data_IF_701475201846
#
_entry.id   IF_701475201846
#
_cell.length_a   1.000
_cell.length_b   1.000
_cell.length_c   1.000
_cell.angle_alpha   90.00
_cell.angle_beta   90.00
_cell.angle_gamma   90.00
#
_symmetry.space_group_name_H-M   'P 1'
#
loop_
_entity.id
_entity.type
_entity.pdbx_description
1 polymer ?
#
# COMPACT_ATOMS: atom_id res chain seq x y z
N UNK A 1 -2.29 -45.73 -20.92
CA UNK A 1 -3.10 -45.73 -19.17
C UNK A 1 -2.77 -44.65 -18.64
N UNK A 2 -3.38 -43.89 -17.44
CA UNK A 2 -3.28 -42.56 -17.26
C UNK A 2 -2.45 -42.55 -16.22
N UNK A 3 -1.95 -41.11 -16.12
CA UNK A 3 -0.83 -40.57 -15.58
C UNK A 3 -1.37 -40.61 -13.72
N UNK A 4 0.21 -40.60 -13.05
CA UNK A 4 -0.14 -39.56 -11.90
C UNK A 4 1.36 -38.85 -11.46
N UNK A 5 1.92 -38.21 -11.64
CA UNK A 5 2.58 -37.14 -11.06
C UNK A 5 2.22 -36.74 -9.75
N UNK A 6 2.54 -36.82 -8.86
CA UNK A 6 2.13 -36.41 -7.55
C UNK A 6 2.83 -34.91 -6.98
N UNK A 7 2.49 -34.22 -7.68
CA UNK A 7 3.02 -32.70 -6.86
C UNK A 7 2.56 -32.36 -4.95
N UNK A 8 3.98 -32.99 -4.47
CA UNK A 8 3.11 -32.63 -2.82
C UNK A 8 3.53 -31.36 -2.60
N UNK A 9 2.33 -30.38 -2.78
CA UNK A 9 2.56 -28.86 -2.37
C UNK A 9 2.94 -29.25 -0.48
N UNK A 10 4.26 -29.03 -0.32
CA UNK A 10 4.59 -28.49 1.28
C UNK A 10 3.68 -27.00 1.44
N UNK A 11 2.56 -26.91 1.77
CA UNK A 11 2.07 -25.87 2.72
C UNK A 11 3.15 -25.56 4.04
N UNK A 12 3.84 -24.67 3.82
CA UNK A 12 4.35 -24.07 5.12
C UNK A 12 3.36 -23.14 5.74
N UNK A 13 2.73 -23.80 6.85
CA UNK A 13 1.96 -22.63 7.45
C UNK A 13 2.93 -22.35 8.70
N UNK A 14 3.61 -20.90 8.72
CA UNK A 14 4.08 -20.11 9.53
C UNK A 14 3.32 -19.38 10.43
N UNK A 15 3.10 -19.97 11.76
CA UNK A 15 2.28 -19.44 12.93
C UNK A 15 3.43 -18.46 13.52
N UNK A 16 3.47 -17.32 13.42
CA UNK A 16 4.06 -16.10 13.92
C UNK A 16 3.50 -16.02 15.69
N UNK A 17 3.93 -16.14 16.44
CA UNK A 17 2.86 -15.62 17.76
C UNK A 17 4.66 -14.60 17.99
N UNK A 18 4.55 -13.10 17.62
CA UNK A 18 4.96 -12.15 18.66
C UNK A 18 4.46 -11.65 19.38
N UNK A 19 5.01 -11.75 21.39
CA UNK A 19 4.35 -11.15 22.17
C UNK A 19 5.38 -9.87 22.19
N UNK A 20 4.73 -8.93 22.50
CA UNK A 20 6.00 -7.27 22.73
C UNK A 20 4.63 -6.51 23.60
N UNK A 21 4.70 -6.06 24.51
CA UNK A 21 4.49 -5.19 25.83
C UNK A 21 5.75 -4.87 26.75
N UNK A 22 5.54 -3.64 27.51
CA UNK A 22 5.68 -2.14 26.62
C UNK A 22 6.59 -1.32 25.88
N UNK A 23 6.45 -0.32 25.20
CA UNK A 23 7.66 0.76 24.97
C UNK A 23 7.32 1.75 25.54
N UNK A 24 7.89 2.86 26.21
CA UNK A 24 7.54 4.15 26.59
C UNK A 24 9.00 4.89 26.37
N UNK A 25 8.90 5.04 25.16
CA UNK A 25 9.81 6.08 24.57
C UNK A 25 9.10 6.12 22.96
N UNK A 26 8.30 7.23 22.80
CA UNK A 26 7.95 7.38 21.24
C UNK A 26 7.14 6.20 20.88
N UNK A 27 5.72 6.19 20.82
CA UNK A 27 4.71 5.45 20.07
C UNK A 27 5.29 5.57 18.89
N UNK A 28 5.85 4.53 18.01
CA UNK A 28 6.27 4.45 16.70
C UNK A 28 5.84 3.44 16.02
N UNK A 29 5.08 3.99 14.67
CA UNK A 29 4.21 2.30 14.30
C UNK A 29 4.21 2.95 12.97
N UNK A 30 4.80 2.22 11.72
CA UNK A 30 4.69 2.89 10.38
C UNK A 30 4.41 1.42 9.28
N UNK A 31 3.36 1.37 8.30
CA UNK A 31 3.55 0.43 7.41
C UNK A 31 3.61 1.18 6.12
N UNK A 32 3.60 0.25 5.21
CA UNK A 32 3.90 0.90 3.54
C UNK A 32 3.40 -0.49 2.73
N UNK A 33 2.65 -0.40 1.71
CA UNK A 33 2.00 -1.09 0.80
C UNK A 33 2.05 -0.95 -0.52
N UNK A 34 2.40 -1.26 -1.69
CA UNK A 34 2.20 -1.34 -2.97
C UNK A 34 1.55 -2.84 -3.89
N UNK A 35 0.67 -1.96 -4.75
CA UNK A 35 -0.20 -3.18 -6.18
C UNK A 35 0.25 -2.15 -7.83
N UNK A 36 0.60 -2.51 -7.92
CA UNK A 36 1.15 -2.39 -9.50
C UNK A 36 1.22 -4.12 -10.45
N UNK A 37 -0.61 -4.13 -11.38
CA UNK A 37 -0.93 -5.10 -12.25
C UNK A 37 -1.66 -5.02 -12.65
N UNK A 38 -1.01 -4.50 -14.16
CA UNK A 38 -1.25 -4.56 -15.47
C UNK A 38 -2.85 -5.19 -16.05
N UNK A 39 -2.91 -6.04 -15.23
CA UNK A 39 -3.99 -7.34 -15.89
C UNK A 39 -5.70 -6.63 -15.28
N UNK A 40 -5.12 -6.44 -14.15
CA UNK A 40 -6.86 -5.54 -13.47
C UNK A 40 -6.79 -3.78 -13.81
N UNK A 41 -5.86 -3.78 -14.08
CA UNK A 41 -5.53 -2.53 -13.70
C UNK A 41 -5.35 -1.57 -12.57
N UNK A 42 -5.41 -2.51 -11.24
CA UNK A 42 -4.97 -1.60 -10.36
C UNK A 42 -3.34 -1.50 -9.72
N UNK A 43 -3.53 -0.08 -10.09
CA UNK A 43 -2.10 0.58 -8.95
C UNK A 43 -2.67 1.63 -7.60
N UNK A 44 -1.87 1.13 -7.12
CA UNK A 44 -2.31 2.00 -5.79
C UNK A 44 -0.64 1.98 -4.75
N UNK A 45 -0.48 2.84 -3.92
CA UNK A 45 0.24 2.55 -3.03
C UNK A 45 -0.12 3.02 -1.67
N UNK A 46 0.51 3.11 -0.56
CA UNK A 46 0.16 3.65 0.78
C UNK A 46 1.32 3.54 2.11
N UNK A 47 1.89 4.35 2.52
CA UNK A 47 2.71 4.69 3.10
C UNK A 47 2.49 5.60 4.73
N UNK A 48 2.49 5.72 5.66
CA UNK A 48 1.89 6.02 7.16
C UNK A 48 2.67 5.75 8.48
N UNK A 49 3.14 6.48 8.76
CA UNK A 49 3.75 6.67 10.49
C UNK A 49 3.35 7.48 11.47
N UNK A 50 3.08 6.80 12.38
CA UNK A 50 2.44 7.17 13.71
C UNK A 50 3.87 7.48 14.68
N UNK A 51 3.68 8.65 15.53
CA UNK A 51 4.65 9.06 16.11
C UNK A 51 3.79 9.48 17.39
N UNK A 52 3.81 9.23 18.68
CA UNK A 52 3.34 9.16 19.97
C UNK A 52 1.72 10.21 19.53
N UNK A 53 0.92 9.63 18.65
CA UNK A 53 -0.60 9.85 18.31
C UNK A 53 -0.27 10.56 17.25
N UNK A 54 1.02 11.41 16.98
CA UNK A 54 1.22 11.86 15.48
C UNK A 54 1.04 10.87 14.29
N UNK A 55 -0.12 10.82 13.24
CA UNK A 55 -0.29 10.41 12.12
C UNK A 55 0.32 11.05 11.13
N UNK A 56 1.16 10.68 9.93
CA UNK A 56 1.26 11.42 8.86
C UNK A 56 1.61 10.47 7.55
N UNK A 57 0.56 10.59 6.37
CA UNK A 57 1.00 9.12 5.37
C UNK A 57 0.01 10.09 4.39
N UNK A 58 1.06 9.16 2.80
CA UNK A 58 -0.35 9.17 1.67
C UNK A 58 -0.10 8.55 1.17
N UNK A 59 -1.78 8.35 0.37
CA UNK A 59 -1.77 7.11 -0.31
C UNK A 59 -1.90 7.64 -1.86
N UNK A 60 -1.80 6.59 -3.04
CA UNK A 60 -1.98 6.93 -4.46
C UNK A 60 -3.00 5.80 -4.93
N UNK A 61 -3.88 6.13 -6.03
CA UNK A 61 -4.74 5.15 -6.68
C UNK A 61 -5.05 6.11 -7.87
N UNK A 62 -5.25 4.89 -8.81
CA UNK A 62 -6.09 5.64 -10.31
C UNK A 62 -7.54 5.42 -9.97
N UNK A 63 -8.16 6.83 -10.06
CA UNK A 63 -9.31 6.92 -10.29
C UNK A 63 -10.04 6.00 -11.57
N UNK A 64 -11.70 6.11 -11.47
CA UNK A 64 -12.08 5.94 -12.29
C UNK A 64 -12.22 6.66 -13.35
N UNK A 65 -11.97 7.99 -13.63
CA UNK A 65 -11.51 8.85 -14.85
C UNK A 65 -10.45 8.43 -15.16
N UNK A 66 -9.31 7.49 -15.08
CA UNK A 66 -8.16 7.35 -15.35
C UNK A 66 -6.51 7.99 -14.40
N UNK A 67 -7.34 8.94 -13.93
CA UNK A 67 -6.24 10.30 -13.21
C UNK A 67 -5.58 9.77 -12.13
N UNK A 68 -4.11 9.74 -11.70
CA UNK A 68 -3.89 9.16 -9.99
C UNK A 68 -4.26 10.37 -9.34
N UNK A 69 -5.02 9.62 -8.71
CA UNK A 69 -5.26 10.59 -7.22
C UNK A 69 -3.81 10.29 -6.39
N UNK A 70 -3.49 11.36 -5.64
CA UNK A 70 -2.64 11.15 -4.42
C UNK A 70 -2.99 12.12 -3.62
N UNK A 71 -2.88 11.67 -2.02
CA UNK A 71 -3.83 12.23 -1.35
C UNK A 71 -2.42 12.28 -0.17
N UNK A 72 -1.62 13.21 0.53
CA UNK A 72 -1.13 13.70 1.49
C UNK A 72 -2.07 14.04 2.50
N UNK A 73 -1.77 13.35 3.98
CA UNK A 73 -2.57 13.47 5.23
C UNK A 73 -2.16 13.53 6.14
N UNK A 74 -1.92 14.29 7.48
CA UNK A 74 -1.89 14.34 8.62
C UNK A 74 -2.92 14.16 9.87
N UNK A 75 -2.68 13.32 10.99
CA UNK A 75 -3.73 13.53 12.08
C UNK A 75 -2.93 14.01 13.30
N UNK A 76 -3.51 14.91 14.77
CA UNK A 76 -2.57 14.69 15.68
C UNK A 76 -4.38 15.42 16.40
N UNK A 77 -4.06 15.56 17.96
CA UNK A 77 -5.02 15.37 19.33
C UNK A 77 -5.50 17.08 19.29
N UNK A 78 -4.81 17.68 18.20
CA UNK A 78 -4.90 19.26 18.58
C UNK A 78 -5.17 20.24 17.26
N UNK A 79 -5.28 19.73 16.30
CA UNK A 79 -5.62 20.21 14.89
C UNK A 79 -6.40 19.46 13.69
N UNK A 80 -6.33 17.75 14.61
CA UNK A 80 -7.90 16.96 14.00
C UNK A 80 -6.83 16.65 12.83
N UNK A 81 -7.74 15.81 11.90
CA UNK A 81 -7.37 15.49 10.58
C UNK A 81 -6.93 16.90 9.46
N UNK A 82 -6.16 16.71 8.80
CA UNK A 82 -5.89 17.37 7.63
C UNK A 82 -5.02 16.74 6.33
N UNK A 83 -5.48 17.20 5.39
CA UNK A 83 -5.53 16.49 3.80
C UNK A 83 -5.49 17.47 2.99
N UNK A 84 -4.12 17.19 1.82
CA UNK A 84 -4.21 17.49 0.36
C UNK A 84 -4.25 16.41 -0.41
N UNK A 85 -5.12 16.90 -1.31
CA UNK A 85 -5.64 16.14 -2.59
C UNK A 85 -5.03 16.74 -4.74
N UNK A 86 -4.90 16.07 -4.36
CA UNK A 86 -4.09 16.17 -5.67
C UNK A 86 -4.33 15.01 -6.73
N UNK A 87 -4.55 15.65 -7.99
CA UNK A 87 -5.24 14.93 -9.18
C UNK A 87 -4.05 14.67 -10.41
N UNK A 88 -3.62 14.05 -10.77
CA UNK A 88 -2.39 14.41 -12.29
C UNK A 88 -2.94 13.21 -13.09
N UNK A 89 -2.56 13.91 -14.36
CA UNK A 89 -2.86 13.00 -15.30
C UNK A 89 -2.32 11.48 -15.40
N UNK A 90 -3.17 10.82 -15.79
CA UNK A 90 -1.93 9.76 -16.13
C UNK A 90 -1.05 9.77 -16.93
N UNK A 91 -0.19 9.97 -16.70
CA UNK A 91 1.58 9.81 -17.72
C UNK A 91 1.05 8.82 -18.78
N UNK A 92 0.71 9.28 -19.88
CA UNK A 92 0.64 8.61 -21.24
C UNK A 92 1.78 7.93 -21.33
N UNK A 93 1.67 6.47 -20.79
CA UNK A 93 2.81 5.17 -21.57
C UNK A 93 2.66 5.78 -23.09
N UNK A 94 3.50 5.77 -23.80
CA UNK A 94 3.78 5.86 -25.19
C UNK A 94 3.99 4.79 -25.38
N UNK A 95 3.35 3.66 -25.46
CA UNK A 95 3.74 2.45 -25.64
C UNK A 95 3.98 3.08 -27.05
N UNK A 96 5.16 3.02 -27.70
CA UNK A 96 6.18 2.68 -29.31
C UNK A 96 5.55 1.23 -29.25
N UNK A 97 4.81 1.36 -29.75
CA UNK A 97 4.07 0.20 -31.18
C UNK A 97 5.69 0.30 -32.10
N UNK A 98 6.84 -0.26 -31.81
CA UNK A 98 7.54 -0.79 -32.88
C UNK A 98 6.90 -1.56 -33.76
N UNK A 99 6.55 -1.10 -34.83
CA UNK A 99 6.21 -1.49 -36.30
C UNK A 99 7.18 -2.75 -36.86
#
# INVERSE_FOLDING_TARGET
MKFLVIFIVATFVGVSHNSTVPVKAGEYTSFSYDVADPLTGDYKSQVESRIDGFVKGHYSLIDADGRKRIVEYSADDKNGFQVNVRKEPRGTIFVARSF
#
